data_IF_756342948150
#
_entry.id   IF_756342948150
#
_cell.length_a   1.000
_cell.length_b   1.000
_cell.length_c   1.000
_cell.angle_alpha   90.00
_cell.angle_beta   90.00
_cell.angle_gamma   90.00
#
_symmetry.space_group_name_H-M   'P 1'
#
loop_
_entity.id
_entity.type
_entity.pdbx_description
1 polymer ?
#
# COMPACT_ATOMS: atom_id res chain seq x y z
N UNK A 1 -3.72 21.42 -2.33
CA UNK A 1 -2.90 21.14 -0.51
C UNK A 1 -2.56 19.92 -0.42
N UNK A 2 -1.25 19.80 -1.13
CA UNK A 2 -0.54 18.59 -0.07
C UNK A 2 -0.08 18.94 1.81
N UNK A 3 -1.02 18.32 1.73
CA UNK A 3 -0.75 17.67 3.32
C UNK A 3 1.24 17.11 2.86
N UNK A 4 1.75 18.02 4.39
CA UNK A 4 3.32 17.71 4.65
C UNK A 4 3.11 16.12 4.94
N UNK A 5 3.24 15.35 3.05
CA UNK A 5 3.99 13.89 3.70
C UNK A 5 5.20 13.98 3.57
N UNK A 6 5.93 13.85 4.58
CA UNK A 6 7.12 13.54 5.24
C UNK A 6 7.55 11.72 4.07
N UNK A 7 8.40 12.06 3.37
CA UNK A 7 8.66 11.59 3.05
C UNK A 7 9.23 10.13 3.47
N UNK A 8 8.24 8.95 3.47
CA UNK A 8 8.90 7.96 4.27
C UNK A 8 9.73 7.11 3.08
N UNK A 9 10.56 6.79 3.62
CA UNK A 9 11.40 5.64 3.09
C UNK A 9 10.97 4.35 2.63
N UNK A 10 11.28 3.89 1.76
CA UNK A 10 10.64 2.17 1.11
C UNK A 10 11.20 1.37 2.34
N UNK A 11 10.71 0.21 2.72
CA UNK A 11 11.40 -0.51 3.72
C UNK A 11 11.99 -1.81 2.96
N UNK A 12 13.08 -2.13 3.31
CA UNK A 12 13.44 -3.46 2.84
C UNK A 12 13.13 -4.80 3.53
N UNK A 13 13.74 -4.55 4.83
CA UNK A 13 13.45 -6.02 5.92
C UNK A 13 12.68 -5.16 7.13
N UNK A 14 12.50 -6.26 7.98
CA UNK A 14 10.91 -6.17 8.63
C UNK A 14 11.59 -5.34 10.01
N UNK A 15 13.36 -5.98 10.32
CA UNK A 15 13.88 -4.69 10.84
C UNK A 15 13.70 -3.22 10.82
N UNK A 16 13.98 -2.50 9.54
CA UNK A 16 14.05 -1.42 9.17
C UNK A 16 12.46 -0.70 9.52
N UNK A 17 11.50 -1.53 9.92
CA UNK A 17 9.92 -1.02 10.16
C UNK A 17 9.86 0.01 11.72
N UNK A 18 9.64 0.98 11.30
CA UNK A 18 9.40 2.09 12.53
C UNK A 18 7.66 1.93 12.67
N UNK A 19 7.32 1.56 14.26
CA UNK A 19 5.89 1.52 14.00
C UNK A 19 5.86 2.24 15.45
N UNK A 20 4.70 3.80 15.54
CA UNK A 20 4.61 4.04 16.27
C UNK A 20 2.75 4.32 16.68
N UNK A 21 2.48 4.56 17.83
CA UNK A 21 0.85 5.32 17.83
C UNK A 21 0.26 6.28 18.65
N UNK A 22 -0.22 6.57 18.05
CA UNK A 22 -0.57 8.09 18.67
C UNK A 22 -2.40 7.56 19.08
N UNK A 23 -2.80 8.02 19.86
CA UNK A 23 -3.84 7.64 20.75
C UNK A 23 -4.60 9.51 21.25
N UNK A 24 -6.10 9.39 21.30
CA UNK A 24 -6.30 10.76 21.69
C UNK A 24 -8.32 11.31 21.37
N UNK A 25 -8.69 11.79 21.40
CA UNK A 25 -10.37 12.16 21.35
C UNK A 25 -10.23 13.22 20.46
N UNK A 26 -10.87 12.46 19.37
CA UNK A 26 -11.45 13.12 17.87
C UNK A 26 -12.13 14.34 17.88
N UNK A 27 -11.23 15.36 17.91
CA UNK A 27 -12.49 16.59 17.47
C UNK A 27 -12.81 16.74 16.53
N UNK A 28 -13.21 16.55 15.36
CA UNK A 28 -13.57 16.60 13.92
C UNK A 28 -13.06 15.46 13.23
N UNK A 29 -14.54 15.40 12.05
CA UNK A 29 -14.22 14.05 11.38
C UNK A 29 -15.00 15.08 10.23
N UNK A 30 -14.56 14.49 8.77
CA UNK A 30 -15.16 14.71 7.57
C UNK A 30 -14.49 13.07 6.23
N UNK A 31 -15.85 13.68 6.19
CA UNK A 31 -16.18 11.98 5.52
C UNK A 31 -16.56 12.76 3.01
N UNK A 32 -14.99 12.46 2.34
CA UNK A 32 -15.65 13.21 1.28
C UNK A 32 -15.33 11.81 0.08
N UNK A 33 -16.48 11.69 -0.63
CA UNK A 33 -16.09 10.70 -1.65
C UNK A 33 -15.60 10.54 -3.16
N UNK A 34 -14.50 10.43 -3.24
CA UNK A 34 -13.61 10.01 -4.46
C UNK A 34 -14.20 9.29 -5.37
N UNK A 35 -14.61 9.99 -6.50
CA UNK A 35 -15.60 9.29 -7.50
C UNK A 35 -14.78 8.92 -8.91
N UNK A 36 -14.61 7.73 -9.46
CA UNK A 36 -14.05 7.91 -10.40
C UNK A 36 -14.92 7.17 -11.74
N UNK A 37 -14.80 8.04 -13.28
CA UNK A 37 -16.10 7.39 -14.05
C UNK A 37 -14.66 7.68 -15.38
N UNK A 38 -14.56 6.17 -15.83
CA UNK A 38 -13.49 5.69 -16.95
C UNK A 38 -14.74 5.16 -18.08
N UNK A 39 -14.72 6.10 -19.28
CA UNK A 39 -15.88 5.42 -20.13
C UNK A 39 -14.64 5.53 -21.52
N UNK A 40 -14.61 3.64 -21.97
CA UNK A 40 -13.80 3.29 -23.40
C UNK A 40 -15.17 3.13 -24.35
N UNK A 41 -14.71 3.71 -25.20
CA UNK A 41 -15.91 3.37 -26.63
C UNK A 41 -14.71 2.91 -27.68
N UNK A 42 -15.68 1.97 -27.90
CA UNK A 42 -14.97 0.98 -29.03
C UNK A 42 -15.03 0.92 -30.40
N UNK A 43 -15.04 1.34 -31.65
CA UNK A 43 -15.56 1.41 -32.63
C UNK A 43 -15.02 0.17 -33.65
N UNK A 44 -15.38 -0.75 -34.04
CA UNK A 44 -14.91 -2.21 -35.13
C UNK A 44 -15.17 -1.32 -36.36
N UNK A 45 -14.31 -1.22 -36.92
CA UNK A 45 -14.23 -0.73 -38.49
C UNK A 45 -15.16 -1.41 -39.39
N UNK A 46 -15.90 -0.66 -40.14
CA UNK A 46 -16.62 -1.31 -41.20
C UNK A 46 -18.32 -0.40 -41.48
N UNK A 47 -18.76 -0.78 -42.70
CA UNK A 47 -19.89 -0.02 -43.07
C UNK A 47 -21.35 -0.59 -42.52
N UNK A 48 -21.48 -0.82 -41.30
CA UNK A 48 -22.59 -1.20 -40.30
C UNK A 48 -22.11 -1.30 -38.73
N UNK A 49 -21.40 -0.67 -38.44
CA UNK A 49 -20.59 -0.78 -36.86
C UNK A 49 -20.99 -0.53 -35.67
N UNK A 50 -21.97 -0.80 -34.75
CA UNK A 50 -22.01 -0.37 -33.80
C UNK A 50 -21.04 -0.01 -32.51
N UNK A 51 -20.67 0.93 -32.38
CA UNK A 51 -20.11 1.45 -31.00
C UNK A 51 -20.26 0.47 -30.18
N UNK A 52 -19.37 0.30 -29.19
CA UNK A 52 -20.22 -0.49 -28.08
C UNK A 52 -19.49 0.70 -26.80
N UNK A 53 -20.04 1.36 -26.19
CA UNK A 53 -19.61 1.88 -24.81
C UNK A 53 -18.98 1.01 -23.57
N UNK A 54 -18.01 1.29 -22.83
CA UNK A 54 -18.18 0.57 -21.74
C UNK A 54 -17.70 1.75 -20.90
N UNK A 55 -18.50 1.91 -19.56
CA UNK A 55 -18.48 2.87 -18.72
C UNK A 55 -18.30 2.13 -17.00
N UNK A 56 -17.03 2.60 -16.61
CA UNK A 56 -16.85 1.66 -15.16
C UNK A 56 -16.43 2.64 -14.40
N UNK A 57 -17.60 2.61 -12.81
CA UNK A 57 -17.35 4.11 -11.98
C UNK A 57 -16.81 3.19 -11.14
N UNK A 58 -16.06 3.93 -10.28
CA UNK A 58 -15.03 3.39 -8.62
C UNK A 58 -14.96 4.69 -8.19
N UNK A 59 -15.97 4.46 -6.90
CA UNK A 59 -16.27 5.19 -5.77
C UNK A 59 -15.17 5.06 -4.31
N UNK A 60 -14.55 5.74 -3.76
CA UNK A 60 -13.85 5.44 -2.79
C UNK A 60 -13.98 6.46 -1.20
N UNK A 61 -14.37 6.10 -0.58
CA UNK A 61 -14.21 6.94 0.56
C UNK A 61 -13.40 7.22 1.54
N UNK A 62 -13.35 8.73 1.78
CA UNK A 62 -12.33 9.06 2.23
C UNK A 62 -12.18 9.72 3.74
N UNK A 63 -12.09 9.14 4.75
CA UNK A 63 -12.26 9.54 6.66
C UNK A 63 -11.03 10.62 7.02
N UNK A 64 -11.59 11.53 7.04
CA UNK A 64 -10.11 12.66 7.48
C UNK A 64 -10.22 12.79 8.82
N UNK A 65 -9.92 12.83 9.95
CA UNK A 65 -10.03 12.78 11.13
C UNK A 65 -9.13 13.81 11.98
N UNK A 66 -9.47 14.98 12.97
CA UNK A 66 -8.54 15.27 13.86
C UNK A 66 -8.76 15.08 14.77
N UNK A 67 -7.67 14.74 16.03
CA UNK A 67 -7.47 14.17 16.61
C UNK A 67 -6.77 14.52 17.97
N UNK A 68 -7.10 15.23 18.87
CA UNK A 68 -6.50 16.09 20.00
C UNK A 68 -5.95 14.78 20.84
N UNK A 69 -4.45 14.66 20.94
CA UNK A 69 -4.00 14.00 21.40
C UNK A 69 -4.02 14.12 23.22
N UNK A 70 -3.76 13.03 23.66
CA UNK A 70 -3.83 12.60 25.47
C UNK A 70 -2.11 13.36 25.60
N UNK A 71 -2.53 13.92 26.53
CA UNK A 71 -1.05 14.45 27.32
C UNK A 71 -0.81 16.31 26.69
N UNK A 72 -1.47 16.41 26.18
CA UNK A 72 -1.48 18.05 25.78
C UNK A 72 -0.34 18.21 24.81
N UNK A 73 -0.36 16.90 23.33
CA UNK A 73 0.70 16.69 22.55
C UNK A 73 0.28 17.81 21.49
N UNK A 74 -0.79 18.25 21.43
CA UNK A 74 -1.43 18.92 20.40
C UNK A 74 -2.36 18.41 19.62
N UNK A 75 -2.93 18.62 18.62
CA UNK A 75 -3.70 17.86 17.61
C UNK A 75 -2.87 17.17 16.30
N UNK A 76 -3.91 16.29 15.81
CA UNK A 76 -3.05 15.31 14.71
C UNK A 76 -3.82 15.44 13.73
N UNK A 77 -3.83 15.31 12.37
CA UNK A 77 -4.46 14.70 11.10
C UNK A 77 -4.43 13.34 10.89
N UNK A 78 -5.56 12.48 10.24
CA UNK A 78 -5.09 11.31 10.05
C UNK A 78 -6.15 10.98 8.62
N UNK A 79 -5.53 10.72 7.97
CA UNK A 79 -6.69 9.87 6.55
C UNK A 79 -6.78 8.70 6.40
N UNK A 80 -8.23 8.13 6.09
CA UNK A 80 -8.64 6.98 5.70
C UNK A 80 -9.14 6.46 4.77
N UNK A 81 -8.60 5.77 3.55
CA UNK A 81 -9.57 5.20 2.34
C UNK A 81 -10.48 3.80 2.92
N UNK A 82 -11.85 4.44 2.81
CA UNK A 82 -12.76 2.65 3.23
C UNK A 82 -12.74 2.78 4.36
N UNK A 83 -13.06 3.20 5.51
CA UNK A 83 -13.53 2.57 6.22
C UNK A 83 -14.43 2.10 6.73
N UNK A 84 -14.44 0.81 7.56
CA UNK A 84 -15.67 -0.43 7.83
C UNK A 84 -16.68 -0.11 8.97
N UNK A 85 -16.03 1.41 9.49
CA UNK A 85 -16.97 1.75 10.84
C UNK A 85 -16.86 3.37 10.57
N UNK A 86 -17.38 3.85 11.15
CA UNK A 86 -17.69 5.76 11.35
C UNK A 86 -16.97 6.20 12.67
N UNK A 87 -16.12 7.20 12.51
CA UNK A 87 -15.78 7.86 13.42
C UNK A 87 -16.38 9.01 13.61
N UNK A 88 -16.76 9.35 15.20
CA UNK A 88 -17.20 11.27 15.29
C UNK A 88 -16.44 11.43 16.83
N UNK A 89 -17.08 13.19 16.60
CA UNK A 89 -16.28 13.83 17.58
C UNK A 89 -16.42 13.30 18.61
N UNK A 90 -16.14 13.27 19.75
CA UNK A 90 -15.83 12.55 21.18
C UNK A 90 -15.47 11.27 21.49
N UNK A 91 -15.20 10.74 20.01
CA UNK A 91 -14.50 9.30 19.74
C UNK A 91 -13.08 9.51 20.49
N UNK A 92 -13.07 8.02 21.01
CA UNK A 92 -11.77 7.80 21.86
C UNK A 92 -11.23 7.41 20.55
N UNK A 93 -10.05 7.33 19.95
CA UNK A 93 -9.63 6.49 18.62
C UNK A 93 -8.13 5.90 19.08
N UNK A 94 -7.63 5.79 18.43
CA UNK A 94 -5.60 5.23 18.61
C UNK A 94 -5.45 4.76 16.74
N UNK A 95 -4.55 5.78 16.53
CA UNK A 95 -3.70 5.60 14.86
C UNK A 95 -2.84 5.14 15.11
N UNK A 96 -2.89 3.56 14.20
CA UNK A 96 -0.79 3.05 14.47
C UNK A 96 -0.58 3.43 12.99
N UNK A 97 0.77 4.15 13.35
CA UNK A 97 1.57 4.36 11.90
C UNK A 97 2.28 3.25 11.82
N UNK A 98 2.88 3.63 10.56
CA UNK A 98 4.20 2.26 10.55
C UNK A 98 4.78 2.94 8.75
N UNK A 99 6.52 2.86 8.99
CA UNK A 99 7.02 3.16 7.90
C UNK A 99 8.34 2.58 8.36
N UNK A 100 9.16 3.87 7.52
CA UNK A 100 10.65 3.72 7.35
C UNK A 100 11.81 4.35 8.87
N UNK A 101 12.21 3.60 9.30
CA UNK A 101 13.05 3.83 10.85
C UNK A 101 14.02 5.08 10.48
N UNK A 102 14.92 5.43 9.34
CA UNK A 102 15.39 6.23 8.70
C UNK A 102 14.62 7.61 8.91
N UNK A 103 13.67 7.95 8.18
CA UNK A 103 12.54 9.27 8.27
C UNK A 103 11.93 9.14 9.52
N UNK A 104 11.77 8.50 10.62
CA UNK A 104 10.93 8.55 11.52
C UNK A 104 9.39 8.80 11.60
N UNK A 105 9.14 8.47 10.24
CA UNK A 105 7.87 9.06 9.75
C UNK A 105 6.84 7.65 9.23
N UNK A 106 5.73 7.69 9.22
CA UNK A 106 4.77 6.28 8.85
C UNK A 106 3.39 7.03 8.34
N UNK A 107 2.64 6.32 7.74
CA UNK A 107 1.47 6.35 7.45
C UNK A 107 0.50 5.50 7.71
N UNK A 108 -0.59 6.17 8.56
CA UNK A 108 -1.44 5.54 9.11
C UNK A 108 -1.96 4.40 8.26
N UNK A 109 -1.77 2.93 9.02
CA UNK A 109 -1.76 1.61 8.78
C UNK A 109 -3.04 1.13 9.66
N UNK A 110 -3.56 1.76 10.85
CA UNK A 110 -4.56 1.02 11.43
C UNK A 110 -5.58 2.05 12.16
N UNK A 111 -6.55 1.67 12.47
CA UNK A 111 -7.48 2.50 12.82
C UNK A 111 -7.88 1.92 14.29
N UNK A 112 -8.07 2.02 15.50
CA UNK A 112 -8.72 1.54 16.36
C UNK A 112 -9.76 2.69 17.38
N UNK A 113 -11.21 2.45 16.98
CA UNK A 113 -12.07 3.54 17.75
C UNK A 113 -12.86 2.64 19.12
N UNK A 114 -12.23 3.07 20.12
CA UNK A 114 -12.63 2.52 22.10
C UNK A 114 -13.44 2.63 22.09
N UNK A 115 -14.34 3.80 21.94
CA UNK A 115 -15.38 4.16 22.03
C UNK A 115 -16.99 3.11 21.40
N UNK A 116 -16.37 2.58 20.44
CA UNK A 116 -17.55 1.32 19.75
C UNK A 116 -16.90 -0.26 19.58
N UNK A 117 -15.36 0.11 20.06
CA UNK A 117 -14.62 -1.15 20.10
C UNK A 117 -14.26 -2.12 18.93
N UNK A 118 -14.20 -0.76 17.42
CA UNK A 118 -14.12 -1.29 16.30
C UNK A 118 -12.80 -1.24 15.86
N UNK A 119 -11.87 -1.58 14.93
CA UNK A 119 -10.84 -1.22 14.50
C UNK A 119 -10.69 -2.16 13.27
N UNK A 120 -9.61 -1.48 12.37
CA UNK A 120 -9.27 -1.60 11.13
C UNK A 120 -7.84 -1.83 10.69
N UNK A 121 -7.52 -2.68 9.94
CA UNK A 121 -6.22 -2.43 9.51
C UNK A 121 -6.00 -2.47 7.83
N UNK A 122 -5.46 -1.46 7.21
CA UNK A 122 -5.54 -0.79 6.12
C UNK A 122 -4.36 -1.77 5.31
N UNK A 123 -4.31 -3.12 5.16
CA UNK A 123 -3.35 -3.16 4.31
C UNK A 123 -3.12 -3.30 3.35
N UNK A 124 -3.82 -2.99 2.43
CA UNK A 124 -3.50 -2.31 0.66
C UNK A 124 -2.05 -1.16 0.73
N UNK A 125 -2.21 -0.22 2.15
CA UNK A 125 -1.41 0.49 2.31
C UNK A 125 0.11 0.58 2.44
N UNK A 126 0.20 -0.83 3.20
CA UNK A 126 1.47 -1.64 3.37
C UNK A 126 2.58 -1.68 1.76
N UNK A 127 1.63 -2.08 1.20
CA UNK A 127 2.32 -1.90 -0.58
C UNK A 127 2.71 -0.25 -0.57
N UNK A 128 2.41 0.77 -0.30
CA UNK A 128 3.24 2.23 0.01
C UNK A 128 4.80 2.35 0.34
N UNK A 129 4.78 1.27 1.61
CA UNK A 129 5.74 1.29 2.23
C UNK A 129 6.91 0.17 1.62
N UNK A 130 6.57 -0.70 1.09
CA UNK A 130 7.43 -1.81 0.23
C UNK A 130 8.06 -0.93 -1.15
N UNK A 131 9.08 -1.65 -1.61
CA UNK A 131 9.73 -1.18 -2.82
C UNK A 131 9.04 -1.97 -3.48
N UNK A 132 8.08 -2.21 -4.13
CA UNK A 132 7.31 -2.31 -5.60
C UNK A 132 7.87 -1.82 -6.60
N UNK A 133 8.46 -3.13 -7.82
CA UNK A 133 9.13 -2.38 -8.81
C UNK A 133 7.68 -1.98 -9.83
N UNK A 134 8.34 -0.43 -10.21
CA UNK A 134 7.46 0.18 -10.87
C UNK A 134 7.00 -0.88 -12.34
N UNK A 135 5.92 -1.01 -12.56
CA UNK A 135 5.50 -2.06 -14.23
C UNK A 135 6.56 -1.73 -15.21
N UNK A 136 7.00 -1.00 -15.36
CA UNK A 136 7.73 -0.64 -16.60
C UNK A 136 8.69 -0.92 -16.23
N UNK A 137 9.62 -0.83 -15.58
CA UNK A 137 10.88 -1.69 -14.94
C UNK A 137 10.49 -3.54 -15.09
N UNK A 138 9.66 -3.48 -14.30
CA UNK A 138 9.16 -4.86 -14.72
C UNK A 138 9.59 -5.20 -16.23
N UNK A 139 8.78 -4.47 -17.08
CA UNK A 139 8.38 -5.05 -19.11
C UNK A 139 10.18 -4.74 -19.06
N UNK A 140 10.68 -3.65 -18.73
CA UNK A 140 11.95 -3.27 -19.07
C UNK A 140 13.31 -4.95 -18.57
N UNK A 141 13.03 -5.07 -17.36
CA UNK A 141 13.69 -6.58 -16.87
C UNK A 141 13.12 -7.54 -17.36
N UNK A 142 12.03 -8.13 -17.90
CA UNK A 142 11.30 -9.09 -18.76
C UNK A 142 11.91 -9.21 -19.70
N UNK A 143 12.65 -8.30 -20.53
CA UNK A 143 12.90 -8.33 -22.17
C UNK A 143 14.42 -8.14 -22.08
N UNK A 144 15.03 -7.06 -21.31
CA UNK A 144 15.91 -6.45 -21.58
C UNK A 144 16.89 -7.73 -20.91
N UNK A 145 16.69 -8.14 -19.57
CA UNK A 145 17.74 -9.54 -19.01
C UNK A 145 18.00 -11.07 -19.73
N UNK A 146 16.94 -10.70 -20.16
CA UNK A 146 17.07 -12.58 -21.74
C UNK A 146 17.64 -12.30 -22.74
N UNK A 147 17.85 -11.06 -23.05
CA UNK A 147 18.33 -10.44 -24.18
C UNK A 147 19.84 -10.24 -24.08
N UNK A 148 20.11 -9.88 -22.48
CA UNK A 148 21.65 -9.81 -22.58
C UNK A 148 22.15 -10.95 -22.80
N UNK A 149 21.42 -12.52 -21.60
CA UNK A 149 22.00 -13.39 -21.38
C UNK A 149 22.14 -14.08 -23.10
N UNK A 150 21.06 -13.59 -23.81
CA UNK A 150 20.73 -14.10 -25.40
C UNK A 150 22.03 -13.86 -25.97
N UNK A 151 22.67 -12.08 -25.42
CA UNK A 151 24.20 -11.92 -27.16
C UNK A 151 25.13 -12.54 -25.80
N UNK A 152 25.26 -12.47 -24.51
CA UNK A 152 26.08 -13.33 -24.24
C UNK A 152 26.61 -14.81 -24.86
N UNK A 153 25.67 -15.30 -25.06
CA UNK A 153 25.57 -16.95 -25.02
C UNK A 153 25.62 -16.91 -27.23
N UNK A 154 24.98 -16.07 -27.87
CA UNK A 154 25.88 -15.71 -29.43
C UNK A 154 27.08 -15.47 -29.15
N UNK A 155 27.73 -14.42 -28.19
CA UNK A 155 29.22 -14.41 -28.45
C UNK A 155 30.20 -15.31 -28.11
N UNK A 156 29.58 -16.72 -27.54
CA UNK A 156 30.45 -17.89 -27.08
C UNK A 156 29.77 -18.59 -28.92
N UNK A 157 28.69 -18.98 -29.11
CA UNK A 157 28.45 -19.70 -30.21
C UNK A 157 27.00 -19.02 -30.68
N UNK A 158 27.16 -18.59 -32.45
CA UNK A 158 25.43 -17.96 -32.95
C UNK A 158 24.71 -18.64 -32.82
N UNK A 159 24.72 -20.17 -32.51
CA UNK A 159 23.75 -20.87 -32.69
C UNK A 159 22.71 -21.08 -31.35
N UNK A 160 23.93 -20.51 -30.34
CA UNK A 160 22.54 -20.75 -28.99
C UNK A 160 22.34 -19.71 -28.65
N UNK A 161 22.42 -18.65 -29.39
CA UNK A 161 21.18 -17.32 -29.27
C UNK A 161 20.06 -17.88 -28.42
N UNK A 162 19.03 -18.82 -28.89
CA UNK A 162 17.47 -19.03 -28.67
C UNK A 162 17.89 -20.10 -27.21
N UNK A 163 19.09 -20.31 -27.09
CA UNK A 163 19.13 -20.79 -25.90
C UNK A 163 19.63 -20.26 -24.70
N UNK A 164 20.45 -18.96 -24.94
CA UNK A 164 20.78 -17.72 -24.02
C UNK A 164 19.06 -17.20 -23.74
N UNK A 165 18.52 -16.95 -24.72
CA UNK A 165 17.27 -16.24 -24.44
C UNK A 165 16.04 -16.82 -23.69
N UNK A 166 16.30 -18.41 -23.94
CA UNK A 166 15.22 -19.30 -23.03
C UNK A 166 15.98 -18.91 -21.50
N UNK A 167 16.90 -19.39 -21.56
CA UNK A 167 17.83 -19.54 -19.65
C UNK A 167 17.25 -18.04 -19.13
N UNK A 168 17.78 -17.03 -19.82
CA UNK A 168 17.27 -16.00 -19.60
C UNK A 168 15.90 -15.37 -19.16
N UNK A 169 14.90 -15.71 -19.87
CA UNK A 169 13.21 -15.81 -19.53
C UNK A 169 13.04 -16.59 -18.29
N UNK A 170 13.92 -17.98 -17.94
CA UNK A 170 13.34 -18.80 -16.73
C UNK A 170 14.10 -17.67 -15.94
N UNK A 171 15.56 -17.84 -15.92
CA UNK A 171 16.13 -17.14 -14.60
C UNK A 171 15.36 -15.71 -14.08
N UNK A 172 15.30 -14.86 -15.15
CA UNK A 172 14.15 -13.68 -14.83
C UNK A 172 13.20 -13.81 -13.63
N UNK A 173 12.09 -14.95 -14.90
CA UNK A 173 11.13 -14.93 -14.15
C UNK A 173 11.26 -15.81 -12.78
N UNK A 174 12.35 -16.94 -12.19
CA UNK A 174 12.50 -17.43 -10.64
C UNK A 174 12.62 -16.22 -10.01
N UNK A 175 13.96 -14.96 -10.30
CA UNK A 175 14.23 -14.28 -9.60
C UNK A 175 12.92 -13.21 -8.94
N UNK A 176 11.96 -12.72 -10.13
CA UNK A 176 11.41 -12.00 -10.18
C UNK A 176 10.06 -12.86 -9.11
N UNK A 177 9.92 -14.10 -9.36
CA UNK A 177 9.07 -14.80 -8.58
C UNK A 177 9.72 -15.02 -6.98
N UNK A 178 10.72 -14.92 -6.74
CA UNK A 178 11.50 -15.25 -5.42
C UNK A 178 11.45 -13.85 -4.53
N UNK A 179 11.44 -12.82 -5.68
CA UNK A 179 11.49 -11.12 -5.34
C UNK A 179 10.11 -11.13 -4.83
N UNK A 180 9.28 -11.17 -5.45
CA UNK A 180 7.52 -11.40 -4.93
C UNK A 180 7.45 -11.53 -3.60
N UNK A 181 8.12 -12.72 -3.59
CA UNK A 181 7.27 -14.20 -2.72
C UNK A 181 8.21 -13.61 -1.31
N UNK A 182 9.39 -12.94 -1.33
CA UNK A 182 9.94 -11.86 -0.43
C UNK A 182 9.15 -10.47 0.16
N UNK A 183 8.58 -9.69 -1.06
CA UNK A 183 7.69 -8.52 -0.98
C UNK A 183 6.29 -9.09 0.24
N UNK A 184 5.96 -9.97 -0.16
CA UNK A 184 4.37 -10.73 0.05
C UNK A 184 4.72 -11.07 1.49
N UNK A 185 5.76 -11.48 1.77
CA UNK A 185 5.99 -12.37 3.08
C UNK A 185 6.16 -10.96 4.15
N UNK A 186 6.77 -10.00 3.75
CA UNK A 186 7.32 -8.66 4.67
C UNK A 186 6.04 -7.78 4.56
N UNK A 187 5.02 -7.76 3.10
CA UNK A 187 3.91 -7.35 3.67
C UNK A 187 2.89 -8.58 5.16
N UNK A 188 3.16 -9.29 4.73
CA UNK A 188 2.14 -10.40 6.15
C UNK A 188 3.09 -9.91 7.39
N UNK A 189 3.90 -9.87 7.17
CA UNK A 189 4.88 -9.39 8.43
C UNK A 189 4.58 -8.14 9.22
N UNK A 190 4.61 -7.43 8.13
CA UNK A 190 4.42 -6.05 8.92
C UNK A 190 2.95 -6.24 9.27
N UNK A 191 1.60 -6.81 8.42
CA UNK A 191 0.09 -6.70 9.49
C UNK A 191 0.07 -7.18 10.18
N UNK A 192 1.41 -8.41 10.94
CA UNK A 192 1.08 -9.29 12.28
C UNK A 192 1.77 -8.29 13.34
N UNK A 193 3.11 -7.93 12.53
CA UNK A 193 3.15 -6.32 13.67
C UNK A 193 2.40 -5.27 14.02
N UNK A 194 1.41 -4.81 12.91
CA UNK A 194 0.20 -4.40 12.97
C UNK A 194 -1.22 -4.35 14.12
N UNK A 195 -0.94 -6.26 13.86
CA UNK A 195 -2.11 -6.70 14.62
C UNK A 195 -1.81 -6.76 15.96
N UNK A 196 -0.27 -6.88 16.57
CA UNK A 196 0.12 -6.59 17.76
C UNK A 196 -0.04 -5.35 18.62
N UNK A 197 -0.14 -4.63 17.72
CA UNK A 197 0.07 -3.01 18.03
C UNK A 197 -1.87 -3.05 18.56
N UNK A 198 -2.43 -2.78 17.38
CA UNK A 198 -3.81 -3.29 17.85
C UNK A 198 -4.31 -4.18 18.86
N UNK A 199 -3.91 -5.22 18.75
CA UNK A 199 -4.02 -6.08 20.01
C UNK A 199 -4.22 -5.25 21.98
N UNK A 200 -2.50 -4.82 21.75
CA UNK A 200 -1.94 -3.91 23.23
C UNK A 200 -2.68 -2.67 23.47
N UNK A 201 -3.16 -2.14 22.17
CA UNK A 201 -4.08 -1.05 22.30
C UNK A 201 -5.37 -1.43 22.51
N UNK A 202 -6.01 -2.63 22.27
CA UNK A 202 -7.57 -2.39 23.20
C UNK A 202 -7.59 -3.22 24.29
N UNK A 203 -6.33 -4.23 24.53
CA UNK A 203 -5.89 -4.73 25.89
C UNK A 203 -5.76 -3.31 27.11
N UNK A 204 -4.92 -2.72 26.46
CA UNK A 204 -4.72 -1.36 27.41
C UNK A 204 -5.98 -0.47 27.66
N UNK A 205 -6.77 -0.94 27.27
CA UNK A 205 -8.33 -0.01 27.18
C UNK A 205 -9.12 -1.13 28.23
N UNK A 206 -9.36 -2.09 28.46
CA UNK A 206 -9.77 -3.45 28.87
C UNK A 206 -9.06 -3.70 30.72
N UNK A 207 -8.03 -2.83 30.78
CA UNK A 207 -7.38 -2.98 31.94
C UNK A 207 -7.90 -1.65 32.46
N UNK A 208 -8.38 -0.56 31.81
CA UNK A 208 -8.44 1.33 32.06
C UNK A 208 -9.91 1.37 33.09
N UNK A 209 -10.98 0.35 32.43
CA UNK A 209 -12.02 1.11 32.73
C UNK A 209 -12.64 -0.23 33.99
#
# INVERSE_FOLDING_TARGET
MEGIMANVGKVAAVEDIYSFTRTGMVQDSHSRMDTSVSTTTSHTGGYNSRATTNTSVSSTEMLRIFVRQDGDKGEFEAEFADPAFGVREGHHVTVVYAGDQASQAGYPMALVNHSTERHQIFAKRTEWIINRTNQWMGCLTLIGLPLIVALLFMAMTPDLFVIGFVMGLIGTGIWMFGWKRKNDALAAAIVDVLNQHVREATEAQTKAG
#
